data_IF_861388184024
#
_entry.id   IF_861388184024
#
_cell.length_a   1.000
_cell.length_b   1.000
_cell.length_c   1.000
_cell.angle_alpha   90.00
_cell.angle_beta   90.00
_cell.angle_gamma   90.00
#
_symmetry.space_group_name_H-M   'P 1'
#
loop_
_entity.id
_entity.type
_entity.pdbx_description
1 polymer ?
#
# COMPACT_ATOMS: atom_id res chain seq x y z
N UNK A 1 -0.07 -11.34 -34.77
CA UNK A 1 -1.32 -10.92 -33.92
C UNK A 1 -3.08 -11.21 -34.04
N UNK A 2 -3.49 -11.33 -33.09
CA UNK A 2 -4.70 -11.24 -32.91
C UNK A 2 -5.82 -10.70 -33.27
N UNK A 3 -5.53 -9.36 -33.38
CA UNK A 3 -6.70 -8.74 -34.01
C UNK A 3 -6.68 -8.68 -35.72
N UNK A 4 -7.80 -8.49 -36.54
CA UNK A 4 -7.35 -8.41 -38.47
C UNK A 4 -6.58 -7.34 -38.54
N UNK A 5 -6.54 -6.40 -37.82
CA UNK A 5 -6.38 -4.81 -38.56
C UNK A 5 -4.36 -4.94 -38.02
N UNK A 6 -4.18 -5.66 -37.28
CA UNK A 6 -2.58 -6.08 -37.07
C UNK A 6 -2.05 -7.38 -37.50
N UNK A 7 -2.62 -7.82 -38.42
CA UNK A 7 -2.29 -9.22 -38.63
C UNK A 7 -1.12 -9.66 -39.50
N UNK A 8 -1.18 -8.78 -40.49
CA UNK A 8 -0.27 -9.05 -41.65
C UNK A 8 0.87 -7.56 -41.16
N UNK A 9 0.75 -6.88 -39.97
CA UNK A 9 2.02 -6.16 -39.97
C UNK A 9 3.31 -6.31 -39.52
N UNK A 10 4.58 -6.14 -39.40
CA UNK A 10 5.56 -6.46 -38.92
C UNK A 10 5.85 -5.96 -37.54
N UNK A 11 6.59 -6.81 -37.22
CA UNK A 11 7.02 -6.46 -35.79
C UNK A 11 7.98 -4.61 -35.30
N UNK A 12 8.39 -4.23 -36.27
CA UNK A 12 8.97 -3.05 -36.30
C UNK A 12 7.71 -2.18 -36.78
N UNK A 13 6.53 -2.05 -37.63
CA UNK A 13 5.98 -1.27 -37.82
C UNK A 13 4.78 -1.03 -36.40
N UNK A 14 4.56 -2.15 -35.65
CA UNK A 14 3.48 -2.50 -34.66
C UNK A 14 4.24 -1.41 -33.45
N UNK A 15 5.80 -1.66 -33.53
CA UNK A 15 6.52 -1.12 -32.78
C UNK A 15 6.69 0.43 -32.79
N UNK A 16 6.60 0.92 -33.88
CA UNK A 16 6.17 2.11 -34.89
C UNK A 16 5.11 2.87 -33.86
N UNK A 17 4.06 2.54 -34.32
CA UNK A 17 2.73 2.68 -33.73
C UNK A 17 2.71 3.05 -32.23
N UNK A 18 3.71 2.04 -31.50
CA UNK A 18 3.69 2.26 -29.79
C UNK A 18 4.38 3.11 -29.71
N UNK A 19 5.68 3.77 -30.63
CA UNK A 19 6.42 4.89 -30.42
C UNK A 19 5.89 6.63 -30.82
N UNK A 20 4.89 6.59 -31.68
CA UNK A 20 4.62 7.29 -32.21
C UNK A 20 3.03 8.03 -31.56
N UNK A 21 2.35 6.91 -31.29
CA UNK A 21 0.70 6.78 -30.69
C UNK A 21 0.43 6.75 -29.09
N UNK A 22 0.99 6.28 -28.41
CA UNK A 22 1.01 5.31 -26.76
C UNK A 22 1.99 6.07 -26.05
N UNK A 23 3.51 5.59 -26.67
CA UNK A 23 4.50 5.88 -25.46
C UNK A 23 4.78 7.60 -25.20
N UNK A 24 5.12 7.78 -23.47
CA UNK A 24 5.31 9.73 -23.56
C UNK A 24 4.10 10.05 -23.44
N UNK A 25 2.99 9.51 -23.90
CA UNK A 25 1.66 10.53 -24.57
C UNK A 25 0.16 9.17 -23.40
N UNK A 26 0.38 8.08 -23.94
CA UNK A 26 -1.01 7.69 -23.22
C UNK A 26 -0.24 6.47 -22.48
N UNK A 27 0.54 5.79 -22.35
CA UNK A 27 1.71 4.71 -21.01
C UNK A 27 2.84 5.65 -21.38
N UNK A 28 3.77 5.27 -20.35
CA UNK A 28 5.16 6.01 -20.25
C UNK A 28 5.96 4.71 -21.29
N UNK A 29 7.43 4.92 -21.41
CA UNK A 29 8.06 4.30 -22.54
C UNK A 29 8.14 2.89 -21.76
N UNK A 30 8.36 2.11 -22.43
CA UNK A 30 8.68 0.31 -22.45
C UNK A 30 9.96 0.86 -21.65
N UNK A 31 10.18 -0.13 -20.73
CA UNK A 31 12.11 -0.70 -20.26
C UNK A 31 12.27 -1.47 -21.29
N UNK A 32 11.10 -2.67 -21.72
CA UNK A 32 11.49 -3.66 -22.59
C UNK A 32 10.66 -4.29 -23.31
N UNK A 33 10.95 -4.58 -24.46
CA UNK A 33 10.04 -5.33 -25.47
C UNK A 33 10.68 -7.03 -25.91
N UNK A 34 9.76 -7.54 -25.83
CA UNK A 34 10.22 -9.10 -25.74
C UNK A 34 8.96 -9.55 -27.00
N UNK A 35 9.78 -10.48 -27.77
CA UNK A 35 8.72 -11.17 -28.78
C UNK A 35 9.01 -12.42 -28.38
N UNK A 36 7.64 -12.81 -28.37
CA UNK A 36 7.19 -14.09 -27.29
C UNK A 36 6.67 -15.20 -28.63
N UNK A 37 6.94 -14.57 -30.27
CA UNK A 37 6.80 -15.98 -30.84
C UNK A 37 5.46 -15.84 -31.44
N UNK A 38 3.99 -15.08 -31.38
CA UNK A 38 2.82 -14.59 -31.05
C UNK A 38 2.06 -13.43 -31.28
N UNK A 39 3.28 -12.70 -30.59
CA UNK A 39 3.04 -11.12 -30.52
C UNK A 39 4.15 -10.29 -29.17
N UNK A 40 4.25 -9.33 -29.24
CA UNK A 40 5.14 -8.26 -28.45
C UNK A 40 4.20 -8.43 -26.16
N UNK A 41 5.28 -8.18 -25.75
CA UNK A 41 5.29 -8.20 -24.26
C UNK A 41 5.86 -7.15 -24.08
N UNK A 42 5.14 -6.16 -23.58
CA UNK A 42 5.88 -4.65 -22.85
C UNK A 42 6.04 -4.40 -21.42
N UNK A 43 7.03 -4.31 -20.87
CA UNK A 43 7.34 -4.19 -19.87
C UNK A 43 7.44 -2.64 -18.92
N UNK A 44 7.30 -2.66 -17.94
CA UNK A 44 7.25 -1.48 -16.96
C UNK A 44 8.01 -1.73 -16.00
N UNK A 45 9.47 -1.53 -15.93
CA UNK A 45 9.91 -1.70 -14.72
C UNK A 45 10.18 -0.46 -13.51
N UNK A 46 9.15 -0.99 -12.46
CA UNK A 46 8.99 0.17 -11.28
C UNK A 46 10.13 0.03 -9.87
N UNK A 47 10.12 1.22 -9.34
CA UNK A 47 11.31 0.70 -7.90
C UNK A 47 10.21 0.40 -7.15
N UNK A 48 11.07 -0.73 -5.83
CA UNK A 48 10.62 -1.38 -5.09
C UNK A 48 9.32 -0.84 -4.19
N UNK A 49 8.17 -1.02 -3.91
CA UNK A 49 7.11 -0.71 -3.40
C UNK A 49 6.76 -1.75 -2.42
N UNK A 50 5.90 -0.80 -1.43
CA UNK A 50 5.40 -2.22 -0.51
C UNK A 50 4.07 -2.68 -0.98
N UNK A 51 4.12 -4.12 -0.41
CA UNK A 51 2.39 -4.45 -1.03
C UNK A 51 1.27 -3.67 -0.89
N UNK A 52 1.19 -2.53 -0.24
CA UNK A 52 -0.22 -1.66 0.16
C UNK A 52 -0.35 -1.04 -1.08
N UNK A 53 0.64 -0.50 -1.89
CA UNK A 53 0.92 -0.04 -3.09
C UNK A 53 0.12 -0.88 -4.44
N UNK A 54 -0.37 -2.13 -4.15
CA UNK A 54 -0.98 -3.11 -4.51
C UNK A 54 -2.62 -2.07 -5.76
N UNK A 55 -3.33 -1.36 -4.83
CA UNK A 55 -4.63 -0.97 -5.48
C UNK A 55 -4.26 -0.18 -6.64
N UNK A 56 -2.85 0.48 -6.42
CA UNK A 56 -2.30 1.69 -7.47
C UNK A 56 -1.80 0.70 -8.61
N UNK A 57 -0.93 0.14 -8.35
CA UNK A 57 -0.38 -0.73 -9.50
C UNK A 57 -1.72 -1.58 -10.13
N UNK A 58 -2.65 -2.37 -9.94
CA UNK A 58 -3.92 -2.56 -10.25
C UNK A 58 -4.36 -1.66 -11.28
N UNK A 59 -4.78 -0.20 -10.95
CA UNK A 59 -5.31 0.76 -11.51
C UNK A 59 -4.29 1.63 -12.68
N UNK A 60 -3.35 1.18 -12.26
CA UNK A 60 -1.99 1.80 -13.75
C UNK A 60 -2.58 0.32 -14.71
N UNK A 61 -2.04 -0.52 -14.27
CA UNK A 61 -2.25 -1.81 -15.31
C UNK A 61 -3.91 -1.95 -15.47
N UNK A 62 -4.49 -1.51 -15.27
CA UNK A 62 -6.06 -1.54 -16.12
C UNK A 62 -5.92 -0.28 -16.82
N UNK A 63 -5.75 0.91 -16.65
CA UNK A 63 -5.49 2.13 -17.39
C UNK A 63 -4.57 1.95 -18.53
N UNK A 64 -3.57 1.09 -18.52
CA UNK A 64 -2.53 0.74 -19.74
C UNK A 64 -3.45 -0.06 -20.54
N UNK A 65 -3.89 -0.90 -20.16
CA UNK A 65 -4.65 -2.42 -20.67
C UNK A 65 -5.72 -1.40 -21.70
N UNK A 66 -6.63 -0.75 -20.79
CA UNK A 66 -8.03 -0.03 -21.67
C UNK A 66 -7.06 0.80 -22.86
N UNK A 67 -5.88 1.57 -22.53
CA UNK A 67 -5.52 2.56 -23.61
C UNK A 67 -4.73 1.39 -24.43
N UNK A 68 -4.18 0.48 -24.21
CA UNK A 68 -3.52 -0.53 -25.33
C UNK A 68 -4.55 -1.43 -25.86
N UNK A 69 -5.60 -1.41 -25.38
CA UNK A 69 -6.64 -2.56 -25.87
C UNK A 69 -6.88 -2.78 -27.73
N UNK A 70 -6.82 -1.25 -27.77
CA UNK A 70 -7.07 -0.92 -29.33
C UNK A 70 -6.09 -1.49 -30.28
N UNK A 71 -4.63 -2.08 -29.30
CA UNK A 71 -3.46 -2.69 -30.38
C UNK A 71 -3.25 -4.05 -29.96
N UNK A 72 -4.37 -4.40 -28.86
CA UNK A 72 -4.79 -6.05 -28.67
C UNK A 72 -3.91 -6.67 -27.56
N UNK A 73 -3.83 -5.31 -26.72
CA UNK A 73 -3.67 -6.29 -25.31
C UNK A 73 -4.52 -7.21 -24.82
N UNK A 74 -3.46 -8.02 -23.84
CA UNK A 74 -4.43 -9.42 -23.10
C UNK A 74 -5.51 -8.93 -21.92
N UNK A 75 -6.33 -8.98 -21.85
CA UNK A 75 -6.95 -8.76 -20.15
C UNK A 75 -6.63 -9.55 -19.26
N UNK A 76 -6.01 -10.52 -19.66
CA UNK A 76 -5.01 -11.51 -18.60
C UNK A 76 -4.01 -11.24 -18.36
N UNK A 77 -3.50 -9.92 -18.94
CA UNK A 77 -1.75 -9.41 -18.71
C UNK A 77 -1.88 -8.82 -17.36
N UNK A 78 -2.50 -8.49 -16.82
CA UNK A 78 -2.47 -7.53 -15.54
C UNK A 78 -1.82 -8.21 -14.15
N UNK A 79 -2.19 -9.63 -13.87
CA UNK A 79 -1.52 -9.80 -12.98
C UNK A 79 -0.44 -10.18 -11.85
N UNK A 80 -0.39 -9.86 -10.93
CA UNK A 80 0.91 -9.30 -10.09
C UNK A 80 2.19 -10.44 -9.76
N UNK A 81 1.48 -11.29 -10.21
CA UNK A 81 2.04 -12.73 -9.72
C UNK A 81 2.86 -13.52 -11.05
N UNK A 82 2.31 -13.28 -12.29
CA UNK A 82 2.93 -13.81 -13.34
C UNK A 82 4.31 -14.25 -13.02
N UNK A 83 4.12 -15.47 -13.59
CA UNK A 83 5.81 -16.06 -15.02
C UNK A 83 5.54 -15.46 -16.07
N UNK A 84 7.00 -15.25 -16.06
CA UNK A 84 7.23 -14.30 -17.30
C UNK A 84 8.39 -15.31 -18.22
N UNK A 85 7.68 -15.15 -19.29
CA UNK A 85 9.14 -16.26 -20.42
C UNK A 85 10.31 -15.70 -20.28
N UNK A 86 11.16 -16.25 -20.13
CA UNK A 86 12.54 -15.64 -19.98
C UNK A 86 13.17 -14.95 -21.95
N UNK A 87 13.96 -14.36 -21.83
CA UNK A 87 14.17 -13.86 -23.51
C UNK A 87 15.19 -15.05 -23.68
N UNK A 88 15.63 -15.40 -25.08
CA UNK A 88 16.42 -16.61 -25.20
C UNK A 88 16.26 -17.74 -24.90
N UNK A 89 14.64 -18.60 -24.32
CA UNK A 89 13.76 -19.87 -24.27
C UNK A 89 13.05 -19.76 -25.52
N UNK A 90 13.07 -21.28 -25.89
CA UNK A 90 12.74 -22.21 -27.52
C UNK A 90 10.94 -21.90 -26.66
N UNK A 91 10.50 -21.29 -27.87
CA UNK A 91 9.12 -21.71 -27.55
C UNK A 91 8.56 -22.95 -28.24
N UNK A 92 8.07 -23.67 -27.32
CA UNK A 92 7.89 -25.50 -27.79
C UNK A 92 6.74 -25.59 -28.69
N UNK A 93 5.77 -24.57 -28.26
CA UNK A 93 4.67 -25.31 -29.39
C UNK A 93 4.66 -24.31 -30.48
N UNK A 94 5.34 -23.38 -30.82
CA UNK A 94 5.84 -23.22 -32.32
C UNK A 94 7.22 -22.64 -32.86
N UNK A 95 8.52 -23.04 -31.95
CA UNK A 95 9.58 -23.39 -32.21
C UNK A 95 10.47 -21.86 -32.15
N UNK A 96 9.96 -20.93 -32.50
CA UNK A 96 10.53 -19.29 -32.35
C UNK A 96 11.57 -19.10 -31.01
N UNK A 97 12.43 -18.57 -31.26
CA UNK A 97 12.98 -18.41 -29.97
C UNK A 97 12.52 -16.74 -29.20
N UNK A 98 12.53 -16.66 -28.06
CA UNK A 98 11.86 -15.50 -27.69
C UNK A 98 12.93 -14.27 -27.68
N UNK A 99 13.19 -13.53 -28.52
CA UNK A 99 14.16 -12.55 -28.78
C UNK A 99 13.43 -11.00 -28.14
N UNK A 100 15.14 -10.55 -27.38
CA UNK A 100 14.44 -9.30 -26.83
C UNK A 100 14.77 -7.94 -27.96
N UNK A 101 14.07 -6.92 -28.13
CA UNK A 101 13.98 -5.99 -28.87
C UNK A 101 14.25 -4.65 -28.24
N UNK A 102 14.37 -4.42 -27.69
CA UNK A 102 14.56 -3.05 -26.26
C UNK A 102 14.54 -3.69 -25.48
N UNK A 103 15.54 -2.38 -24.64
CA UNK A 103 16.11 -3.20 -23.22
C UNK A 103 16.39 -1.29 -22.68
N UNK A 104 16.38 -1.03 -21.51
CA UNK A 104 16.69 -0.04 -20.14
C UNK A 104 16.09 -0.31 -19.24
N UNK A 105 17.31 -0.26 -18.09
CA UNK A 105 16.96 -0.33 -16.52
C UNK A 105 16.95 0.44 -15.76
N UNK A 106 16.60 1.35 -16.46
CA UNK A 106 15.81 2.59 -15.73
C UNK A 106 14.28 1.94 -14.67
N UNK A 107 14.04 2.70 -13.53
CA UNK A 107 12.80 2.18 -12.89
C UNK A 107 11.80 3.59 -12.83
N UNK A 108 10.74 3.37 -13.03
CA UNK A 108 9.69 4.10 -13.06
C UNK A 108 9.46 4.27 -11.42
N UNK A 109 9.16 5.36 -10.70
CA UNK A 109 8.22 5.67 -9.35
C UNK A 109 6.77 5.38 -9.63
N UNK A 110 6.09 4.63 -9.17
CA UNK A 110 4.83 4.39 -9.36
C UNK A 110 3.80 5.73 -9.16
N UNK A 111 4.54 6.35 -8.06
CA UNK A 111 3.19 8.22 -8.00
C UNK A 111 3.70 8.66 -9.68
N UNK A 112 4.51 8.53 -10.22
CA UNK A 112 4.90 9.71 -11.01
C UNK A 112 4.22 8.44 -12.19
N UNK A 113 4.41 7.66 -12.36
CA UNK A 113 3.38 6.53 -12.79
C UNK A 113 1.25 7.81 -13.08
N UNK A 114 1.18 7.79 -11.92
CA UNK A 114 0.17 7.89 -11.69
C UNK A 114 -0.34 9.26 -11.72
N UNK A 115 0.50 10.07 -11.53
CA UNK A 115 0.28 11.89 -11.55
C UNK A 115 0.45 12.05 -13.82
N UNK A 116 0.76 11.01 -14.35
CA UNK A 116 1.51 11.15 -15.29
C UNK A 116 0.51 10.94 -16.43
N UNK A 117 -0.16 9.65 -15.79
CA UNK A 117 -0.52 8.35 -16.57
C UNK A 117 -2.19 8.34 -16.84
N UNK A 118 -2.82 8.39 -15.27
CA UNK A 118 -3.87 8.25 -15.01
C UNK A 118 -4.75 9.39 -14.80
N UNK A 119 -5.61 9.28 -15.40
CA UNK A 119 -6.78 10.12 -15.39
C UNK A 119 -6.78 10.67 -13.68
N UNK A 120 -6.71 12.51 -13.78
CA UNK A 120 -7.26 13.74 -12.57
C UNK A 120 -8.35 12.50 -11.95
N UNK A 121 -8.18 12.43 -11.22
CA UNK A 121 -9.46 11.57 -10.07
C UNK A 121 -10.58 12.57 -9.81
N UNK A 122 -10.73 13.84 -10.62
CA UNK A 122 -12.23 14.65 -10.87
C UNK A 122 -11.87 15.77 -11.19
N UNK A 123 -12.54 16.21 -12.20
CA UNK A 123 -13.64 17.65 -12.11
C UNK A 123 -14.88 16.82 -11.56
N UNK A 124 -15.66 17.25 -10.63
CA UNK A 124 -17.03 16.79 -10.43
C UNK A 124 -17.90 17.36 -10.88
N UNK A 125 -18.87 16.92 -11.54
CA UNK A 125 -19.93 16.88 -12.67
C UNK A 125 -20.94 17.65 -11.52
N UNK A 126 -20.93 18.77 -11.71
CA UNK A 126 -21.56 19.64 -10.42
C UNK A 126 -23.34 19.24 -10.94
N UNK A 127 -23.70 18.73 -9.55
CA UNK A 127 -25.07 18.08 -9.41
C UNK A 127 -25.66 19.44 -9.84
N UNK A 128 -27.06 19.68 -10.16
CA UNK A 128 -27.78 20.81 -10.92
C UNK A 128 -28.71 21.21 -9.46
N UNK A 129 -28.81 20.22 -8.89
CA UNK A 129 -29.86 20.56 -7.09
C UNK A 129 -28.99 20.52 -6.04
N UNK A 130 -27.80 20.48 -5.92
CA UNK A 130 -26.66 21.04 -4.70
C UNK A 130 -26.40 22.20 -4.62
N UNK A 131 -27.24 23.21 -4.17
CA UNK A 131 -26.35 24.20 -3.34
C UNK A 131 -25.84 24.24 -1.97
N UNK A 132 -24.82 23.60 -2.19
CA UNK A 132 -24.21 23.54 -0.62
C UNK A 132 -23.78 24.95 0.11
N UNK A 133 -23.50 25.50 1.17
CA UNK A 133 -22.99 27.09 0.89
C UNK A 133 -21.52 26.54 1.80
N UNK A 134 -20.65 27.23 1.10
CA UNK A 134 -19.38 28.10 1.20
C UNK A 134 -18.71 26.55 2.67
N UNK A 135 -18.01 25.48 2.11
CA UNK A 135 -17.04 25.20 3.30
C UNK A 135 -16.30 24.77 2.18
N UNK A 136 -14.81 24.97 2.74
CA UNK A 136 -13.37 24.62 1.81
C UNK A 136 -13.80 23.15 2.16
N UNK A 137 -13.23 22.95 0.33
CA UNK A 137 -13.07 21.28 -0.02
C UNK A 137 -11.99 20.72 0.98
N UNK A 138 -12.45 19.77 1.61
CA UNK A 138 -11.42 19.14 2.49
C UNK A 138 -11.04 18.34 1.67
N UNK A 139 -9.33 18.38 1.01
CA UNK A 139 -9.06 16.99 0.91
C UNK A 139 -9.38 15.82 1.03
N UNK A 140 -10.03 15.11 0.16
CA UNK A 140 -11.01 13.71 0.92
C UNK A 140 -9.32 13.13 0.43
N UNK A 141 -9.12 12.09 1.07
CA UNK A 141 -8.18 11.48 1.09
C UNK A 141 -8.47 9.79 0.35
N UNK A 142 -7.58 9.44 -0.24
CA UNK A 142 -7.56 8.21 -1.20
C UNK A 142 -7.86 7.27 -0.36
N UNK A 143 -8.76 7.07 0.78
CA UNK A 143 -9.56 6.09 1.62
C UNK A 143 -10.48 5.45 0.67
N UNK A 144 -10.15 4.97 -0.92
CA UNK A 144 -10.61 4.17 -1.78
C UNK A 144 -11.43 2.65 -0.65
N UNK A 145 -12.81 2.86 -1.06
CA UNK A 145 -13.88 1.68 -0.57
C UNK A 145 -12.81 0.50 -0.69
N UNK A 146 -12.28 -0.10 -2.10
CA UNK A 146 -11.36 -0.93 -1.66
C UNK A 146 -10.41 -1.26 -1.02
N UNK A 147 -9.86 -0.39 -0.41
CA UNK A 147 -8.44 -0.18 0.06
C UNK A 147 -9.54 -0.74 1.77
N UNK A 148 -10.50 -0.04 2.21
CA UNK A 148 -10.72 -0.56 3.36
C UNK A 148 -12.12 -1.92 3.23
N UNK A 149 -12.16 -2.36 2.40
CA UNK A 149 -12.52 -4.02 2.29
C UNK A 149 -11.59 -5.08 2.50
N UNK A 150 -10.39 -4.37 1.69
CA UNK A 150 -8.57 -4.86 1.41
C UNK A 150 -7.91 -5.12 3.16
N UNK A 151 -8.27 -3.88 3.61
CA UNK A 151 -7.28 -4.24 4.95
C UNK A 151 -8.55 -4.45 5.78
N UNK A 152 -9.54 -4.49 5.73
CA UNK A 152 -10.66 -5.49 6.66
C UNK A 152 -10.48 -7.31 6.79
N UNK A 153 -10.54 -7.56 5.51
CA UNK A 153 -9.85 -8.68 4.86
C UNK A 153 -8.27 -9.63 5.79
N UNK A 154 -7.74 -8.53 5.35
CA UNK A 154 -6.32 -8.83 6.17
C UNK A 154 -6.20 -8.41 8.05
N UNK A 155 -7.44 -7.78 8.59
CA UNK A 155 -7.76 -8.00 9.41
C UNK A 155 -8.50 -9.33 10.40
N UNK A 156 -9.50 -9.99 9.37
CA UNK A 156 -10.19 -11.04 9.66
C UNK A 156 -8.65 -12.25 9.61
N UNK A 157 -8.21 -12.15 8.70
CA UNK A 157 -6.71 -12.78 8.63
C UNK A 157 -5.66 -12.83 9.85
N UNK A 158 -5.60 -11.84 10.27
CA UNK A 158 -4.49 -11.66 11.44
C UNK A 158 -5.66 -11.62 12.58
N UNK A 159 -6.79 -11.42 13.11
CA UNK A 159 -7.71 -11.75 13.91
C UNK A 159 -7.66 -13.90 13.98
N UNK A 160 -7.55 -14.24 12.53
CA UNK A 160 -7.39 -15.80 12.93
C UNK A 160 -5.87 -15.93 13.54
N UNK A 161 -5.16 -15.85 13.14
CA UNK A 161 -3.37 -15.95 13.44
C UNK A 161 -3.71 -15.30 14.44
N UNK A 162 -4.31 -14.41 15.70
CA UNK A 162 -3.80 -13.86 17.12
C UNK A 162 -4.81 -15.04 17.63
N UNK A 163 -5.83 -15.96 17.20
CA UNK A 163 -6.75 -16.52 17.81
C UNK A 163 -6.10 -18.28 17.72
N UNK A 164 -5.68 -18.66 16.76
CA UNK A 164 -4.33 -19.64 16.31
C UNK A 164 -5.61 -20.99 15.95
N UNK A 165 -6.76 -20.16 15.24
CA UNK A 165 -7.58 -20.48 14.53
C UNK A 165 -8.96 -20.87 15.00
N UNK A 166 -9.09 -20.24 16.29
CA UNK A 166 -10.15 -20.53 17.62
C UNK A 166 -11.03 -19.22 17.18
N UNK A 167 -12.56 -19.33 17.57
CA UNK A 167 -13.46 -18.14 17.88
C UNK A 167 -13.59 -17.36 19.48
N UNK A 168 -13.46 -16.63 19.57
CA UNK A 168 -13.64 -15.77 21.07
C UNK A 168 -15.94 -15.78 21.34
N UNK A 169 -16.09 -16.21 22.06
CA UNK A 169 -16.96 -15.99 22.67
C UNK A 169 -17.49 -14.82 23.36
N UNK A 170 -18.40 -14.79 23.61
CA UNK A 170 -19.14 -13.78 24.54
C UNK A 170 -18.67 -13.13 25.83
N UNK A 171 -18.43 -15.03 26.64
CA UNK A 171 -17.50 -14.65 27.87
C UNK A 171 -16.13 -14.94 27.79
N UNK A 172 -15.84 -14.50 26.76
CA UNK A 172 -14.94 -14.50 26.40
C UNK A 172 -13.13 -15.47 26.43
N UNK A 173 -13.84 -16.53 26.41
CA UNK A 173 -13.51 -18.00 26.04
C UNK A 173 -13.05 -17.84 24.65
N UNK A 174 -11.73 -18.86 24.31
CA UNK A 174 -11.85 -18.97 22.94
C UNK A 174 -12.21 -20.49 22.55
N UNK A 175 -13.07 -20.87 21.58
CA UNK A 175 -13.59 -22.07 21.24
C UNK A 175 -13.37 -22.39 19.37
N UNK A 176 -13.43 -23.86 19.67
CA UNK A 176 -13.31 -24.07 18.11
C UNK A 176 -14.26 -23.94 17.05
N UNK A 177 -15.59 -23.84 17.67
CA UNK A 177 -16.60 -23.28 16.95
C UNK A 177 -17.33 -22.43 17.79
N UNK A 178 -18.11 -21.86 16.59
CA UNK A 178 -18.95 -20.69 16.82
C UNK A 178 -19.27 -19.51 15.80
N UNK A 179 -18.09 -18.89 16.00
CA UNK A 179 -18.28 -17.62 14.88
C UNK A 179 -18.07 -17.47 13.63
N UNK A 180 -17.87 -18.67 13.14
CA UNK A 180 -16.88 -19.46 11.99
C UNK A 180 -17.41 -18.86 10.62
N UNK A 181 -18.97 -18.90 11.07
CA UNK A 181 -19.78 -19.22 9.69
C UNK A 181 -20.17 -17.07 9.27
N UNK A 182 -19.95 -16.61 10.46
CA UNK A 182 -19.90 -15.19 10.56
C UNK A 182 -18.57 -14.48 10.19
N UNK A 183 -17.75 -15.31 10.42
CA UNK A 183 -16.19 -14.28 9.57
C UNK A 183 -15.99 -15.00 8.25
N UNK A 184 -16.46 -16.36 7.86
CA UNK A 184 -16.78 -16.74 6.86
C UNK A 184 -17.31 -15.74 5.67
N UNK A 185 -18.83 -15.10 5.98
CA UNK A 185 -19.77 -14.50 5.67
C UNK A 185 -18.82 -13.34 5.63
N UNK A 186 -18.19 -12.21 6.60
CA UNK A 186 -17.39 -11.08 6.39
C UNK A 186 -16.64 -11.13 5.37
N UNK A 187 -15.75 -12.72 5.42
CA UNK A 187 -15.07 -12.38 4.14
C UNK A 187 -15.22 -12.39 3.39
N UNK A 188 -16.44 -13.51 2.69
CA UNK A 188 -17.26 -13.56 1.30
C UNK A 188 -17.36 -12.39 0.96
N UNK A 189 -18.36 -11.23 1.80
CA UNK A 189 -18.57 -10.40 1.56
C UNK A 189 -18.01 -9.37 0.97
N UNK A 190 -16.56 -8.68 1.81
CA UNK A 190 -15.79 -8.33 1.59
C UNK A 190 -14.43 -8.24 0.43
N UNK A 191 -14.52 -9.70 0.14
CA UNK A 191 -13.50 -10.19 -1.28
C UNK A 191 -14.53 -9.69 -2.31
N UNK A 192 -15.97 -10.10 -2.19
CA UNK A 192 -16.99 -9.74 -3.30
C UNK A 192 -16.77 -8.24 -3.76
N UNK A 193 -16.97 -7.49 -2.59
CA UNK A 193 -16.52 -6.23 -2.66
C UNK A 193 -15.04 -5.74 -3.53
N UNK A 194 -14.12 -6.09 -2.85
CA UNK A 194 -12.77 -6.20 -3.40
C UNK A 194 -12.62 -6.32 -4.53
N UNK A 195 -12.96 -7.72 -5.06
CA UNK A 195 -12.62 -8.66 -6.06
C UNK A 195 -13.19 -8.30 -7.31
N UNK A 196 -14.73 -8.11 -7.10
CA UNK A 196 -15.73 -7.74 -7.95
C UNK A 196 -15.95 -8.78 -8.70
N UNK A 197 -15.73 -10.28 -8.08
CA UNK A 197 -15.65 -11.47 -9.03
C UNK A 197 -16.36 -12.61 -7.37
N UNK A 198 -17.61 -12.76 -7.72
CA UNK A 198 -18.11 -13.66 -6.49
C UNK A 198 -17.89 -15.31 -6.62
N UNK A 199 -17.17 -15.38 -7.56
CA UNK A 199 -16.75 -17.02 -7.48
C UNK A 199 -15.25 -17.18 -7.05
N UNK A 200 -14.35 -16.02 -7.44
CA UNK A 200 -13.28 -16.23 -6.85
C UNK A 200 -13.43 -15.59 -4.93
N UNK A 201 -14.03 -14.62 -4.59
CA UNK A 201 -14.59 -14.90 -3.12
C UNK A 201 -15.07 -15.43 -2.57
N UNK A 202 -15.46 -16.60 -3.05
CA UNK A 202 -16.24 -17.93 -2.77
C UNK A 202 -14.66 -18.79 -2.20
N UNK A 203 -13.69 -19.13 -3.60
CA UNK A 203 -12.75 -19.53 -3.18
C UNK A 203 -12.03 -19.16 -1.90
N UNK A 204 -11.65 -17.76 -2.09
CA UNK A 204 -10.52 -17.27 -1.15
C UNK A 204 -11.34 -17.21 0.09
N UNK A 205 -12.61 -17.50 0.65
CA UNK A 205 -13.31 -17.83 1.35
C UNK A 205 -13.09 -18.59 1.98
N UNK A 206 -13.33 -20.34 1.17
CA UNK A 206 -12.90 -21.77 1.11
C UNK A 206 -11.80 -21.65 1.86
N UNK A 207 -10.50 -20.98 1.01
CA UNK A 207 -9.20 -20.76 1.70
C UNK A 207 -8.75 -20.16 3.36
N UNK A 208 -9.63 -19.52 3.42
CA UNK A 208 -9.92 -18.99 4.95
C UNK A 208 -10.46 -19.65 5.82
N UNK A 209 -11.66 -20.80 5.72
CA UNK A 209 -12.29 -21.22 6.50
C UNK A 209 -11.06 -22.59 6.20
N UNK A 210 -10.34 -22.87 5.49
CA UNK A 210 -9.35 -23.94 6.25
C UNK A 210 -8.59 -23.27 7.53
N UNK A 211 -8.34 -22.16 7.87
CA UNK A 211 -7.30 -21.70 9.35
C UNK A 211 -8.40 -21.52 9.99
N UNK A 212 -9.29 -22.02 9.91
CA UNK A 212 -9.99 -22.92 11.70
C UNK A 212 -9.53 -23.80 12.11
N UNK A 213 -9.24 -23.60 13.36
CA UNK A 213 -9.47 -25.11 14.49
C UNK A 213 -10.02 -26.17 13.91
N UNK A 214 -11.04 -26.11 13.05
CA UNK A 214 -12.12 -27.07 12.97
C UNK A 214 -12.94 -26.16 11.81
N UNK A 215 -12.03 -26.64 10.61
CA UNK A 215 -12.98 -25.59 9.67
C UNK A 215 -14.79 -26.48 8.93
N UNK A 216 -15.28 -25.26 8.45
CA UNK A 216 -16.85 -25.97 8.24
C UNK A 216 -16.61 -26.31 7.16
N UNK A 217 -17.51 -27.73 6.49
CA UNK A 217 -17.60 -28.46 5.50
C UNK A 217 -17.49 -27.19 4.12
N UNK A 218 -17.82 -27.42 2.89
CA UNK A 218 -17.46 -26.56 1.75
C UNK A 218 -19.12 -25.95 1.55
N UNK A 219 -19.91 -26.88 1.49
CA UNK A 219 -21.49 -26.92 1.77
C UNK A 219 -22.17 -25.80 2.89
N UNK A 220 -21.71 -25.66 3.92
CA UNK A 220 -21.86 -25.20 5.29
C UNK A 220 -21.61 -24.11 4.91
N UNK A 221 -20.15 -23.67 4.03
CA UNK A 221 -19.58 -22.01 4.22
C UNK A 221 -20.35 -21.47 2.74
N UNK A 222 -20.74 -22.16 1.80
CA UNK A 222 -21.64 -21.92 0.71
C UNK A 222 -22.77 -21.43 1.19
N UNK A 223 -23.81 -22.24 1.94
CA UNK A 223 -24.61 -21.69 2.86
C UNK A 223 -25.06 -20.85 3.38
N UNK A 224 -23.64 -20.78 4.76
CA UNK A 224 -23.76 -19.82 5.71
C UNK A 224 -23.72 -18.65 4.55
N UNK A 225 -22.74 -18.65 3.68
CA UNK A 225 -22.37 -17.26 3.24
C UNK A 225 -23.01 -16.69 1.82
N UNK A 226 -23.81 -17.32 1.46
CA UNK A 226 -24.80 -16.85 0.20
C UNK A 226 -25.32 -15.93 0.30
N UNK A 227 -25.66 -15.38 1.42
CA UNK A 227 -26.55 -13.80 1.63
C UNK A 227 -25.51 -12.79 1.63
N UNK A 228 -24.24 -13.21 1.64
CA UNK A 228 -22.98 -11.84 1.05
C UNK A 228 -22.86 -11.79 -0.31
N UNK A 229 -23.57 -12.55 -1.32
CA UNK A 229 -23.80 -12.28 -2.88
C UNK A 229 -24.82 -11.21 -2.88
N UNK A 230 -26.04 -11.57 -2.40
CA UNK A 230 -27.21 -10.74 -2.28
C UNK A 230 -26.81 -9.04 -2.01
N UNK A 231 -26.32 -9.46 -0.65
CA UNK A 231 -25.43 -7.91 -0.41
C UNK A 231 -24.29 -6.87 -1.37
N UNK A 232 -23.86 -8.00 -1.74
CA UNK A 232 -22.75 -7.48 -2.87
C UNK A 232 -23.60 -6.91 -4.07
N UNK A 233 -24.78 -7.70 -4.63
CA UNK A 233 -25.50 -7.15 -5.62
C UNK A 233 -26.22 -5.99 -5.08
N UNK A 234 -26.65 -5.69 -4.27
CA UNK A 234 -27.09 -4.61 -3.50
C UNK A 234 -26.40 -3.19 -3.48
N UNK A 235 -24.95 -3.55 -3.00
CA UNK A 235 -24.01 -2.86 -2.73
C UNK A 235 -23.32 -2.44 -4.05
N UNK A 236 -23.48 -3.00 -5.25
CA UNK A 236 -23.50 -2.78 -6.41
C UNK A 236 -24.57 -1.74 -7.09
N UNK A 237 -25.76 -1.92 -6.92
CA UNK A 237 -26.96 -0.96 -7.39
C UNK A 237 -27.04 0.20 -6.84
N UNK A 238 -26.73 0.12 -5.73
CA UNK A 238 -27.05 1.61 -4.72
C UNK A 238 -25.76 2.34 -4.83
N UNK A 239 -24.48 1.99 -5.22
CA UNK A 239 -23.30 2.54 -5.64
C UNK A 239 -22.45 2.29 -6.52
N UNK A 240 -23.05 2.66 -7.87
CA UNK A 240 -21.94 2.43 -9.19
C UNK A 240 -20.80 2.74 -9.30
N UNK A 241 -20.58 4.52 -8.45
CA UNK A 241 -19.58 5.20 -8.33
C UNK A 241 -18.65 4.81 -7.03
N UNK A 242 -18.77 4.05 -6.43
CA UNK A 242 -17.87 3.77 -5.29
C UNK A 242 -17.87 4.72 -3.80
N UNK A 243 -18.89 5.34 -4.02
CA UNK A 243 -19.31 6.59 -2.54
C UNK A 243 -20.46 6.12 -2.01
N UNK A 244 -20.61 6.05 -0.92
CA UNK A 244 -21.26 5.36 0.52
C UNK A 244 -22.92 5.94 0.41
N UNK A 245 -23.44 5.31 -0.45
CA UNK A 245 -25.06 5.40 -0.46
C UNK A 245 -25.58 4.18 -0.37
N UNK A 246 -25.85 3.77 1.79
CA UNK A 246 -26.79 2.77 1.81
C UNK A 246 -27.00 1.28 0.88
N UNK A 247 -26.30 0.77 0.15
CA UNK A 247 -26.70 -0.58 0.00
C UNK A 247 -25.44 -1.63 0.40
N UNK A 248 -26.16 -2.61 0.92
CA UNK A 248 -25.62 -3.87 0.98
C UNK A 248 -25.17 -3.44 2.91
N UNK A 249 -24.03 -4.37 3.36
CA UNK A 249 -24.24 -4.70 4.68
C UNK A 249 -22.65 -3.22 5.12
N UNK A 250 -23.27 -2.28 5.86
CA UNK A 250 -22.34 -1.43 6.26
C UNK A 250 -21.71 -1.09 7.63
N UNK A 251 -21.15 -2.02 8.05
CA UNK A 251 -20.86 -1.98 9.45
C UNK A 251 -19.35 -0.95 9.88
N UNK A 252 -20.60 -0.29 10.99
CA UNK A 252 -19.65 0.19 12.04
C UNK A 252 -18.30 -0.40 12.93
N UNK A 253 -17.08 0.43 12.83
CA UNK A 253 -16.09 -0.67 13.89
C UNK A 253 -16.97 -1.12 15.09
N UNK A 254 -17.48 -0.28 15.73
CA UNK A 254 -18.18 -0.89 17.09
C UNK A 254 -18.97 -2.09 17.05
N UNK A 255 -19.76 -2.20 15.68
CA UNK A 255 -20.30 -3.01 15.88
C UNK A 255 -19.70 -4.21 15.51
N UNK A 256 -18.39 -4.11 14.71
CA UNK A 256 -17.80 -5.74 14.13
C UNK A 256 -16.76 -5.73 15.34
N UNK A 257 -16.48 -4.98 16.00
CA UNK A 257 -15.46 -4.91 17.45
C UNK A 257 -16.79 -6.02 18.68
N UNK A 258 -17.72 -5.95 18.60
CA UNK A 258 -18.90 -6.28 19.37
C UNK A 258 -19.47 -8.16 18.76
N UNK A 259 -19.31 -7.93 17.48
CA UNK A 259 -19.68 -9.11 16.88
C UNK A 259 -18.70 -10.54 17.13
N UNK A 260 -17.56 -9.61 16.94
CA UNK A 260 -16.31 -10.39 16.65
C UNK A 260 -15.48 -10.83 18.24
N UNK A 261 -16.28 -10.04 18.75
CA UNK A 261 -15.38 -10.02 20.63
C UNK A 261 -14.03 -9.83 20.41
N UNK A 262 -13.80 -8.51 19.95
CA UNK A 262 -12.08 -7.77 19.83
C UNK A 262 -11.99 -7.40 20.95
N UNK A 263 -10.87 -8.13 21.43
CA UNK A 263 -9.80 -7.27 22.39
C UNK A 263 -9.30 -6.26 22.48
N UNK A 264 -8.93 -5.22 23.13
CA UNK A 264 -8.05 -4.27 23.44
C UNK A 264 -6.81 -4.61 22.75
N UNK A 265 -6.16 -5.68 23.21
CA UNK A 265 -4.82 -6.12 22.78
C UNK A 265 -5.13 -6.62 21.05
N UNK A 266 -5.87 -7.30 20.70
CA UNK A 266 -5.94 -7.60 19.38
C UNK A 266 -6.57 -6.14 18.45
N UNK A 267 -6.92 -5.50 19.01
CA UNK A 267 -6.97 -3.93 18.42
C UNK A 267 -5.46 -3.36 18.13
N UNK A 268 -5.22 -3.18 18.99
CA UNK A 268 -3.65 -2.77 18.63
C UNK A 268 -2.58 -3.16 17.53
N UNK A 269 -2.76 -4.44 17.28
CA UNK A 269 -2.59 -4.97 15.76
C UNK A 269 -3.15 -4.70 14.80
N UNK A 270 -4.50 -4.96 14.80
CA UNK A 270 -5.44 -4.59 13.63
C UNK A 270 -4.98 -3.40 13.11
N UNK A 271 -5.45 -3.05 11.48
CA UNK A 271 -5.62 -1.79 10.79
C UNK A 271 -6.79 -0.69 11.07
N UNK A 272 -7.50 -1.68 10.95
CA UNK A 272 -8.75 -1.01 10.81
C UNK A 272 -10.26 -1.20 11.17
N UNK A 273 -10.39 -2.47 12.18
CA UNK A 273 -11.52 -2.19 13.27
C UNK A 273 -10.61 -2.38 14.36
N UNK A 274 -10.81 -1.00 14.71
CA UNK A 274 -9.74 -0.62 16.17
C UNK A 274 -11.12 0.85 16.50
N UNK A 275 -11.05 0.54 17.72
CA UNK A 275 -12.19 1.43 18.59
C UNK A 275 -11.69 2.81 19.09
N UNK A 276 -12.00 3.68 19.08
CA UNK A 276 -11.73 5.80 19.28
C UNK A 276 -10.67 5.36 19.85
N UNK A 277 -10.26 4.78 20.98
CA UNK A 277 -9.23 4.74 22.00
C UNK A 277 -7.88 4.55 21.47
N UNK A 278 -8.22 3.65 20.53
CA UNK A 278 -6.85 3.15 20.15
C UNK A 278 -6.37 3.94 18.75
N UNK A 279 -7.44 4.22 18.34
CA UNK A 279 -7.14 5.51 17.30
C UNK A 279 -6.57 6.50 17.81
N UNK A 280 -7.09 7.17 18.89
CA UNK A 280 -6.25 8.35 19.80
C UNK A 280 -5.39 7.90 20.06
N UNK A 281 -4.78 6.76 20.90
CA UNK A 281 -3.54 6.69 20.92
C UNK A 281 -2.36 6.31 19.83
N UNK A 282 -2.64 5.70 18.84
CA UNK A 282 -1.55 5.51 17.78
C UNK A 282 -1.65 7.35 16.95
N UNK A 283 -3.01 7.89 16.95
CA UNK A 283 -2.53 9.51 16.52
C UNK A 283 -1.52 10.45 17.71
N UNK A 284 -1.35 9.90 18.77
CA UNK A 284 -0.93 10.58 19.78
C UNK A 284 0.90 10.32 19.59
N UNK A 285 0.98 8.72 19.49
CA UNK A 285 2.27 8.19 19.22
C UNK A 285 2.92 8.65 17.65
N UNK A 286 1.89 9.01 16.71
CA UNK A 286 2.61 9.25 15.44
C UNK A 286 3.03 11.19 15.85
N UNK A 287 1.86 11.80 16.56
CA UNK A 287 1.93 12.84 16.81
C UNK A 287 3.41 13.30 17.62
N UNK A 288 3.62 12.81 19.14
CA UNK A 288 5.04 12.63 19.77
C UNK A 288 6.08 12.44 18.98
N UNK A 289 6.17 11.49 17.63
CA UNK A 289 7.30 11.43 17.15
C UNK A 289 7.50 12.24 16.31
N UNK A 290 6.46 13.13 15.64
CA UNK A 290 6.80 13.49 14.89
C UNK A 290 7.29 14.92 15.41
N UNK A 291 6.87 15.34 16.73
CA UNK A 291 7.69 16.18 17.30
C UNK A 291 8.91 16.64 17.96
N UNK A 292 9.39 15.22 18.08
CA UNK A 292 10.45 15.05 18.72
C UNK A 292 11.44 14.87 17.69
N UNK A 293 10.76 14.36 16.00
CA UNK A 293 11.73 14.42 14.87
C UNK A 293 11.75 16.35 14.41
N UNK A 294 11.28 16.63 15.30
CA UNK A 294 10.92 18.02 14.28
C UNK A 294 12.03 19.23 14.94
N UNK A 295 11.87 18.81 16.08
CA UNK A 295 13.37 19.08 17.24
C UNK A 295 14.61 18.91 17.11
N UNK A 296 14.74 17.81 15.98
CA UNK A 296 16.26 17.26 15.50
C UNK A 296 16.41 18.28 14.56
N UNK A 297 17.90 18.48 13.93
CA UNK A 297 18.67 19.00 13.07
C UNK A 297 18.65 17.61 12.19
N UNK A 298 19.47 17.63 10.93
CA UNK A 298 19.90 16.99 9.83
C UNK A 298 20.46 16.02 10.46
N UNK A 299 21.41 16.51 11.62
CA UNK A 299 22.19 15.50 11.79
C UNK A 299 21.42 14.47 13.58
N UNK A 300 20.19 14.62 13.44
CA UNK A 300 19.38 13.82 14.32
C UNK A 300 19.74 14.55 15.94
N UNK A 301 20.47 15.94 16.05
CA UNK A 301 20.10 16.37 17.29
C UNK A 301 19.56 17.45 17.73
N UNK A 302 19.21 17.93 18.96
CA UNK A 302 18.16 18.90 19.33
C UNK A 302 19.17 19.77 19.64
N UNK A 303 18.27 21.22 19.37
CA UNK A 303 19.18 22.48 19.17
C UNK A 303 19.87 22.74 20.65
N UNK A 304 20.15 22.23 21.53
CA UNK A 304 20.70 21.79 22.68
C UNK A 304 22.05 21.04 22.72
N UNK A 305 22.01 19.96 21.77
CA UNK A 305 23.12 18.72 21.76
C UNK A 305 23.95 19.89 20.45
N UNK A 306 23.36 20.26 19.49
CA UNK A 306 24.05 20.75 18.67
C UNK A 306 24.78 21.90 19.39
N UNK A 307 24.58 23.14 20.22
CA UNK A 307 25.01 24.15 21.08
C UNK A 307 26.29 23.22 21.83
N UNK A 308 25.59 22.03 22.28
CA UNK A 308 27.04 21.41 23.59
C UNK A 308 28.21 21.10 22.49
N UNK A 309 27.90 20.43 21.48
CA UNK A 309 28.94 19.85 20.16
C UNK A 309 29.51 21.20 19.60
N UNK A 310 28.57 22.37 19.29
CA UNK A 310 29.76 23.87 18.56
C UNK A 310 30.77 24.16 19.97
N UNK A 311 30.34 24.32 21.29
CA UNK A 311 31.02 24.42 22.32
C UNK A 311 32.23 23.69 22.44
N UNK A 312 31.76 22.54 22.32
CA UNK A 312 32.91 21.56 22.51
C UNK A 312 34.13 21.52 21.62
N UNK A 313 33.47 22.04 20.08
CA UNK A 313 34.58 22.14 19.19
C UNK A 313 35.25 23.68 19.54
N UNK A 314 34.77 24.59 20.06
CA UNK A 314 35.76 25.48 19.76
C UNK A 314 36.69 26.12 21.13
N UNK A 315 36.43 24.90 22.08
CA UNK A 315 36.97 24.74 23.22
C UNK A 315 38.14 23.56 22.92
N UNK A 316 38.15 22.88 22.34
CA UNK A 316 38.84 22.41 21.25
C UNK A 316 39.69 22.98 20.42
N UNK A 317 39.08 23.98 19.65
CA UNK A 317 40.04 25.11 18.88
C UNK A 317 40.93 26.27 19.71
N UNK A 318 40.39 26.62 20.67
CA UNK A 318 41.14 27.69 21.72
C UNK A 318 42.11 26.84 22.44
N UNK A 319 41.61 25.67 22.81
CA UNK A 319 43.09 24.90 24.10
C UNK A 319 44.45 24.72 22.64
N UNK A 320 44.08 24.07 21.43
CA UNK A 320 44.86 24.05 20.10
C UNK A 320 46.28 25.29 19.98
N UNK A 321 45.59 26.63 20.45
CA UNK A 321 46.00 27.55 20.58
C UNK A 321 46.61 28.03 21.49
N UNK A 322 46.89 27.04 22.52
CA UNK A 322 47.40 27.24 23.81
C UNK A 322 47.29 27.81 24.99
N UNK A 323 45.71 28.62 25.11
CA UNK A 323 44.98 28.95 25.87
C UNK A 323 44.53 28.24 27.14
N UNK A 324 45.15 28.84 28.35
CA UNK A 324 44.45 28.47 29.33
C UNK A 324 42.71 28.27 29.53
N UNK A 325 42.36 27.05 30.63
CA UNK A 325 40.71 27.32 31.25
C UNK A 325 40.46 28.72 31.13
N UNK A 326 40.87 29.21 31.86
CA UNK A 326 40.64 30.37 32.83
C UNK A 326 40.36 31.77 31.21
N UNK A 327 41.09 31.67 30.47
CA UNK A 327 40.87 32.96 29.53
C UNK A 327 40.48 31.88 28.31
N UNK A 328 40.05 30.60 28.23
CA UNK A 328 38.84 30.23 27.15
C UNK A 328 37.39 30.33 27.73
N UNK A 329 37.44 30.15 29.34
CA UNK A 329 35.98 30.85 29.83
C UNK A 329 35.79 32.25 29.66
N UNK A 330 36.62 32.95 29.75
CA UNK A 330 36.84 34.44 29.83
C UNK A 330 35.92 34.64 28.30
N UNK A 331 36.70 34.27 27.24
CA UNK A 331 36.64 34.29 26.01
C UNK A 331 35.37 33.86 24.82
N UNK A 332 34.49 32.83 25.52
CA UNK A 332 33.17 32.24 25.64
C UNK A 332 32.03 32.67 26.75
N UNK A 333 32.14 33.50 27.40
CA UNK A 333 31.41 33.94 28.67
C UNK A 333 30.81 32.66 28.83
N UNK A 334 31.97 31.86 29.54
CA UNK A 334 30.71 30.22 30.04
C UNK A 334 32.04 30.35 31.63
N UNK A 335 30.94 29.90 32.32
CA UNK A 335 32.01 29.38 33.60
C UNK A 335 32.47 28.63 33.25
N UNK A 336 34.41 28.58 34.17
CA UNK A 336 35.09 27.96 33.91
C UNK A 336 35.05 25.79 34.29
N UNK A 337 34.06 26.22 35.00
CA UNK A 337 33.68 24.78 35.70
C UNK A 337 32.88 23.97 34.32
N UNK A 338 32.77 24.53 33.38
CA UNK A 338 31.60 23.72 32.05
C UNK A 338 32.74 23.42 31.08
N UNK A 339 33.92 24.91 30.99
CA UNK A 339 35.28 24.52 30.21
C UNK A 339 35.76 23.33 30.64
N UNK A 340 36.19 22.88 31.84
CA UNK A 340 36.75 21.53 32.58
C UNK A 340 36.22 20.15 32.41
N UNK A 341 34.67 20.61 32.63
CA UNK A 341 33.57 19.04 32.28
C UNK A 341 33.65 18.63 31.25
N UNK A 342 33.87 19.92 29.79
CA UNK A 342 33.80 19.48 28.48
C UNK A 342 35.03 18.93 28.18
N UNK A 343 36.25 19.61 28.73
CA UNK A 343 37.56 19.17 28.24
C UNK A 343 38.09 17.97 29.30
N UNK A 344 37.34 17.17 29.91
CA UNK A 344 37.26 15.81 30.78
C UNK A 344 36.84 14.78 29.55
N UNK A 345 35.07 15.26 28.87
CA UNK A 345 34.45 14.76 27.88
C UNK A 345 35.23 14.72 26.47
N UNK A 346 36.09 15.29 26.42
CA UNK A 346 37.33 15.20 25.14
C UNK A 346 38.37 14.56 25.76
N UNK A 347 39.17 14.11 26.62
CA UNK A 347 39.46 12.87 26.70
C UNK A 347 39.22 11.96 27.23
N UNK A 348 38.02 11.51 27.59
CA UNK A 348 37.48 10.27 27.59
C UNK A 348 37.30 9.61 26.25
N UNK A 349 36.31 10.15 25.20
CA UNK A 349 36.06 10.50 23.89
C UNK A 349 37.60 9.81 23.33
N UNK A 350 38.52 10.42 23.17
CA UNK A 350 39.51 10.05 22.74
C UNK A 350 40.64 8.83 23.19
N UNK A 351 40.02 8.08 24.42
CA UNK A 351 41.04 7.12 24.91
C UNK A 351 39.79 5.74 24.39
N UNK A 352 38.77 5.84 23.70
CA UNK A 352 37.80 4.76 23.19
C UNK A 352 37.90 4.81 21.98
N UNK A 353 38.44 5.74 21.62
CA UNK A 353 38.83 5.17 19.83
C UNK A 353 40.67 4.76 20.02
#
# INVERSE_FOLDING_TARGET
YTLDKFKDLTVDQILWNLEADYFKSKVPEANFIVITGRGLAIYWLIEAVPYKALPLWNAVQKNFLNKLKEIGADEKSIDAARVMRLSGSVNQKNGHAVDLLFYNDNKYNLRDIQENYLPDLTPYVKNPYHKAKGRRKKVVNLFNLYSLHYARLRDLVKLMELREGMCRMEDGSLKATGLRELMCFLYRYWSSCYERDTENALQSTLDFNKQFREPLNISEVERATNSAQKAYKAWLKDCPTGTYSRGGYNYKNKTLIKLLNITEEEMKVLETIIDNKEVKRRANIRTNKHHKAKRRNEKGLTKRQQEKIEKIKKIEELRKLGLKQKEIADRLGVAKSLVSMYMKELKVAKKVQ
#
